data_IF_096810269864
#
_entry.id   IF_096810269864
#
_cell.length_a   1.000
_cell.length_b   1.000
_cell.length_c   1.000
_cell.angle_alpha   90.00
_cell.angle_beta   90.00
_cell.angle_gamma   90.00
#
_symmetry.space_group_name_H-M   'P 1'
#
loop_
_entity.id
_entity.type
_entity.pdbx_description
1 polymer ?
#
# COMPACT_ATOMS: atom_id res chain seq x y z
N UNK A 1 -7.43 -9.93 -7.37
CA UNK A 1 -8.51 -10.44 -8.15
C UNK A 1 -8.88 -8.35 -8.86
N UNK A 2 -9.06 -8.50 -10.33
CA UNK A 2 -8.82 -7.65 -11.09
C UNK A 2 -9.49 -5.89 -10.68
N UNK A 3 -10.43 -6.25 -9.78
CA UNK A 3 -10.76 -5.01 -8.71
C UNK A 3 -10.29 -4.44 -8.03
N UNK A 4 -9.35 -5.61 -7.25
CA UNK A 4 -8.41 -4.86 -6.23
C UNK A 4 -7.27 -4.01 -6.43
N UNK A 5 -6.53 -4.64 -7.46
CA UNK A 5 -5.86 -3.85 -8.47
C UNK A 5 -5.83 -2.33 -9.08
N UNK A 6 -6.89 -2.44 -9.56
CA UNK A 6 -7.61 -1.23 -9.96
C UNK A 6 -8.13 -0.15 -8.93
N UNK A 7 -8.54 -0.36 -7.83
CA UNK A 7 -8.85 0.45 -6.24
C UNK A 7 -7.14 0.78 -6.00
N UNK A 8 -5.91 0.04 -6.01
CA UNK A 8 -5.25 0.64 -5.71
C UNK A 8 -4.48 1.74 -6.59
N UNK A 9 -4.20 1.17 -7.97
CA UNK A 9 -3.47 1.91 -8.87
C UNK A 9 -4.50 3.04 -9.17
N UNK A 10 -6.01 3.03 -8.73
CA UNK A 10 -6.72 4.54 -8.93
C UNK A 10 -6.18 6.18 -8.65
N UNK A 11 -5.72 5.86 -7.54
CA UNK A 11 -4.86 7.18 -7.22
C UNK A 11 -3.88 7.76 -8.47
N UNK A 12 -3.09 6.50 -8.77
CA UNK A 12 -1.81 6.98 -9.96
C UNK A 12 -2.43 7.70 -11.59
N UNK A 13 -3.83 7.40 -11.44
CA UNK A 13 -4.06 7.64 -12.69
C UNK A 13 -5.75 8.87 -12.52
N UNK A 14 -5.81 8.98 -11.59
CA UNK A 14 -6.48 10.25 -11.17
C UNK A 14 -5.46 11.14 -11.40
N UNK A 15 -5.92 12.87 -12.27
CA UNK A 15 -5.06 13.89 -11.74
C UNK A 15 -5.19 14.13 -9.99
N UNK A 16 -4.14 14.47 -9.72
CA UNK A 16 -3.98 15.27 -7.77
C UNK A 16 -4.81 15.97 -7.63
N UNK A 17 -5.15 16.67 -8.30
CA UNK A 17 -6.41 18.24 -8.20
C UNK A 17 -7.82 17.68 -7.85
N UNK A 18 -7.87 16.56 -8.78
CA UNK A 18 -9.38 15.98 -8.68
C UNK A 18 -9.94 15.01 -7.70
N UNK A 19 -8.16 14.06 -6.90
CA UNK A 19 -8.53 13.65 -5.77
C UNK A 19 -8.31 14.24 -4.26
N UNK A 20 -7.39 15.51 -4.69
CA UNK A 20 -7.52 16.25 -3.47
C UNK A 20 -8.89 16.80 -3.39
N UNK A 21 -9.44 17.52 -4.18
CA UNK A 21 -11.06 17.82 -4.11
C UNK A 21 -12.10 16.37 -3.57
N UNK A 22 -11.70 15.69 -4.40
CA UNK A 22 -12.82 14.48 -4.11
C UNK A 22 -12.50 13.82 -2.14
N UNK A 23 -11.46 13.93 -1.91
CA UNK A 23 -10.84 12.98 -0.31
C UNK A 23 -11.52 14.97 0.51
N UNK A 24 -11.68 16.06 0.12
CA UNK A 24 -12.08 17.25 0.88
C UNK A 24 -13.67 16.98 0.57
N UNK A 25 -14.09 16.82 0.29
CA UNK A 25 -15.72 16.29 -0.32
C UNK A 25 -15.91 15.32 0.56
N UNK A 26 -15.27 14.50 0.44
CA UNK A 26 -15.62 12.96 1.41
C UNK A 26 -15.42 13.49 2.79
N UNK A 27 -14.26 13.75 3.37
CA UNK A 27 -14.43 14.62 4.53
C UNK A 27 -15.33 15.35 5.46
N UNK A 28 -15.97 16.15 4.59
CA UNK A 28 -16.69 17.64 4.64
C UNK A 28 -18.42 16.29 5.04
N UNK A 29 -18.21 15.08 3.83
CA UNK A 29 -19.54 14.65 3.85
C UNK A 29 -19.82 14.09 5.08
N UNK A 30 -18.78 13.51 5.61
CA UNK A 30 -18.59 12.18 6.82
C UNK A 30 -18.69 13.80 8.20
N UNK A 31 -18.83 14.82 7.77
CA UNK A 31 -18.79 16.07 9.17
C UNK A 31 -17.21 15.70 10.13
N UNK A 32 -16.16 15.10 9.34
CA UNK A 32 -15.13 15.27 10.15
C UNK A 32 -14.66 16.37 10.40
N UNK A 33 -14.18 16.92 11.22
CA UNK A 33 -13.28 17.84 11.73
C UNK A 33 -11.84 18.23 10.68
N UNK A 34 -11.88 19.20 10.17
CA UNK A 34 -10.87 19.39 9.22
C UNK A 34 -9.86 19.85 9.60
N UNK A 35 -8.32 19.10 10.05
CA UNK A 35 -7.28 19.58 10.83
C UNK A 35 -5.78 18.31 9.98
N UNK A 36 -4.82 18.02 10.90
CA UNK A 36 -3.59 17.43 10.70
C UNK A 36 -4.11 15.69 10.83
N UNK A 37 -5.36 15.63 11.14
CA UNK A 37 -5.06 14.15 10.48
C UNK A 37 -5.99 13.70 9.35
N UNK A 38 -6.56 14.54 8.81
CA UNK A 38 -7.29 14.13 7.47
C UNK A 38 -6.59 14.78 6.42
N UNK A 39 -5.59 15.77 6.67
CA UNK A 39 -4.34 16.06 5.88
C UNK A 39 -3.05 15.16 5.89
N UNK A 40 -2.94 13.89 7.04
CA UNK A 40 -2.36 12.93 6.62
C UNK A 40 -2.63 11.66 6.20
N UNK A 41 -4.44 11.55 6.02
CA UNK A 41 -4.94 10.31 5.80
C UNK A 41 -5.12 10.82 4.15
N UNK A 42 -5.18 12.08 4.09
CA UNK A 42 -5.09 11.83 2.47
C UNK A 42 -3.67 11.58 1.63
N UNK A 43 -2.81 12.33 2.24
CA UNK A 43 -1.22 11.68 2.21
C UNK A 43 -0.82 10.88 1.59
N UNK A 44 -1.36 9.92 2.72
CA UNK A 44 -1.71 8.57 2.77
C UNK A 44 -2.21 7.88 1.41
N UNK A 45 -3.65 8.19 1.29
CA UNK A 45 -4.09 7.82 0.34
C UNK A 45 -3.58 8.20 -1.21
N UNK A 46 -3.33 9.67 -1.23
CA UNK A 46 -1.92 10.05 -1.92
C UNK A 46 -0.75 8.93 -2.92
N UNK A 47 0.29 8.61 -1.50
CA UNK A 47 1.42 7.40 -1.36
C UNK A 47 1.65 6.49 -1.23
N UNK A 48 -0.10 6.18 -1.29
CA UNK A 48 -0.46 4.47 -1.11
C UNK A 48 0.11 3.79 -2.96
N UNK A 49 -0.85 4.29 -3.76
CA UNK A 49 -0.36 3.61 -5.09
C UNK A 49 1.43 3.86 -5.58
N UNK A 50 1.90 5.05 -4.98
CA UNK A 50 3.27 4.80 -5.61
C UNK A 50 4.20 4.00 -4.66
N UNK A 51 3.94 3.47 -3.35
CA UNK A 51 4.03 3.01 -2.36
C UNK A 51 3.92 1.30 -2.71
N UNK A 52 2.66 0.74 -2.98
CA UNK A 52 2.32 -0.31 -3.73
C UNK A 52 2.91 -0.61 -4.90
N UNK A 53 3.46 0.52 -5.96
CA UNK A 53 3.63 0.22 -7.11
C UNK A 53 5.67 -0.41 -6.92
N UNK A 54 5.92 0.42 -6.25
CA UNK A 54 7.27 0.19 -5.43
C UNK A 54 7.92 -1.40 -5.24
N UNK A 55 6.76 -1.82 -4.14
CA UNK A 55 6.58 -3.05 -3.08
C UNK A 55 6.56 -3.93 -4.17
N UNK A 56 5.62 -3.63 -4.99
CA UNK A 56 5.29 -4.95 -6.32
C UNK A 56 6.45 -4.81 -7.07
N UNK A 57 7.17 -3.98 -7.42
CA UNK A 57 8.21 -4.46 -8.38
C UNK A 57 9.25 -5.18 -7.66
N UNK A 58 9.78 -4.86 -6.69
CA UNK A 58 10.53 -5.23 -5.78
C UNK A 58 10.14 -6.91 -5.61
N UNK A 59 8.59 -7.37 -5.31
CA UNK A 59 8.38 -8.63 -5.49
C UNK A 59 8.39 -9.08 -6.51
N UNK A 60 8.30 -8.73 -7.69
CA UNK A 60 8.71 -9.39 -8.83
C UNK A 60 10.10 -10.03 -9.27
N UNK A 61 10.98 -9.35 -8.48
CA UNK A 61 12.49 -9.83 -8.23
C UNK A 61 12.93 -10.13 -7.56
N UNK A 62 11.98 -10.84 -6.46
CA UNK A 62 12.09 -11.05 -5.31
C UNK A 62 12.47 -12.66 -5.59
N UNK A 63 13.42 -13.45 -4.38
CA UNK A 63 13.80 -15.11 -4.95
C UNK A 63 13.03 -15.32 -3.90
N UNK A 64 12.18 -16.73 -4.50
CA UNK A 64 11.11 -17.33 -3.45
C UNK A 64 11.87 -18.47 -2.79
N UNK A 65 13.02 -18.72 -3.31
CA UNK A 65 13.72 -20.19 -2.97
C UNK A 65 14.36 -20.33 -1.40
N UNK A 66 14.44 -18.29 -1.40
CA UNK A 66 14.74 -18.32 0.40
C UNK A 66 13.66 -18.33 1.59
N UNK A 67 12.85 -18.18 0.97
CA UNK A 67 11.10 -18.32 1.28
C UNK A 67 11.04 -20.05 1.68
N UNK A 68 10.87 -20.89 1.10
CA UNK A 68 11.24 -21.97 1.02
C UNK A 68 12.08 -22.35 1.96
N UNK A 69 12.99 -22.19 1.94
CA UNK A 69 14.71 -22.81 2.66
C UNK A 69 14.45 -22.23 4.41
N UNK A 70 13.79 -21.10 4.39
CA UNK A 70 13.35 -21.01 5.98
C UNK A 70 12.17 -21.30 6.44
N UNK A 71 11.17 -22.14 5.29
CA UNK A 71 10.01 -22.59 5.92
C UNK A 71 10.66 -24.56 6.12
N UNK A 72 11.89 -25.12 5.32
CA UNK A 72 11.82 -26.08 5.57
C UNK A 72 13.12 -26.09 6.83
N UNK A 73 13.72 -24.82 7.18
CA UNK A 73 13.84 -24.89 8.47
C UNK A 73 13.07 -25.02 9.73
N UNK A 74 11.89 -25.08 9.40
CA UNK A 74 10.73 -24.95 10.47
C UNK A 74 10.08 -23.73 10.82
N UNK A 75 10.62 -22.76 10.21
CA UNK A 75 10.24 -21.30 10.61
C UNK A 75 8.67 -21.17 10.22
N UNK A 76 7.89 -20.16 11.54
CA UNK A 76 6.59 -19.86 11.15
C UNK A 76 6.45 -18.79 9.88
N UNK A 77 5.60 -18.90 9.27
CA UNK A 77 5.00 -17.41 8.50
C UNK A 77 5.36 -16.48 8.59
N UNK A 78 4.90 -15.90 10.12
CA UNK A 78 5.51 -14.80 10.47
C UNK A 78 6.94 -13.90 10.73
N UNK A 79 7.87 -15.54 11.40
CA UNK A 79 9.29 -15.25 11.56
C UNK A 79 9.91 -15.45 9.80
N UNK A 80 9.09 -15.97 8.94
CA UNK A 80 10.16 -15.88 7.54
C UNK A 80 9.73 -14.37 7.28
N UNK A 81 8.58 -14.11 7.42
CA UNK A 81 8.04 -13.04 6.63
C UNK A 81 9.07 -11.55 7.24
N UNK A 82 9.23 -11.45 9.13
CA UNK A 82 9.81 -10.40 9.36
C UNK A 82 11.36 -10.72 8.84
N UNK A 83 11.75 -12.20 9.29
CA UNK A 83 13.10 -12.64 9.15
C UNK A 83 13.80 -12.21 7.76
N UNK A 84 12.74 -12.89 6.56
CA UNK A 84 13.32 -13.22 5.22
C UNK A 84 12.60 -12.46 4.48
N UNK A 85 11.31 -11.96 4.37
CA UNK A 85 10.86 -11.07 3.36
C UNK A 85 10.80 -10.07 3.68
N UNK A 86 11.01 -9.36 4.76
CA UNK A 86 10.42 -8.05 5.06
C UNK A 86 11.89 -6.90 4.51
N UNK A 87 13.04 -7.47 5.17
CA UNK A 87 14.58 -6.62 4.63
C UNK A 87 14.91 -7.24 3.48
N UNK A 88 14.43 -7.86 2.56
CA UNK A 88 14.93 -8.04 1.67
C UNK A 88 14.33 -7.47 0.17
#
# INVERSE_FOLDING_TARGET
>A
GKGLEALIFAPMIIPDIVLAIALLSFFSLLDVTMGLHTIVLAHVVFNLAFVCSVVRARLKSFDWSIVEASADLGASALTTFRRVTLPV
#
